data_IF_068087191029
#
_entry.id   IF_068087191029
#
_cell.length_a   1.000
_cell.length_b   1.000
_cell.length_c   1.000
_cell.angle_alpha   90.00
_cell.angle_beta   90.00
_cell.angle_gamma   90.00
#
_symmetry.space_group_name_H-M   'P 1'
#
loop_
_entity.id
_entity.type
_entity.pdbx_description
1 polymer ?
#
# COMPACT_ATOMS: atom_id res chain seq x y z
N UNK A 1 14.45 -14.52 -24.15
CA UNK A 1 13.52 -15.03 -22.88
C UNK A 1 12.60 -14.37 -23.03
N UNK A 2 11.51 -14.68 -23.64
CA UNK A 2 9.94 -14.12 -23.08
C UNK A 2 10.01 -15.10 -21.80
N UNK A 3 10.06 -13.49 -20.55
CA UNK A 3 9.98 -14.38 -18.98
C UNK A 3 8.64 -15.07 -18.89
N UNK A 4 8.68 -16.74 -18.88
CA UNK A 4 8.23 -17.36 -18.51
C UNK A 4 6.84 -17.15 -17.94
N UNK A 5 5.63 -17.15 -18.57
CA UNK A 5 4.11 -17.19 -18.08
C UNK A 5 3.90 -17.71 -16.16
N UNK A 6 4.90 -19.15 -16.53
CA UNK A 6 4.76 -19.97 -15.35
C UNK A 6 5.39 -18.87 -14.33
N UNK A 7 6.71 -18.46 -14.54
CA UNK A 7 7.80 -17.55 -13.05
C UNK A 7 6.45 -16.45 -13.18
N UNK A 8 6.09 -15.83 -14.09
CA UNK A 8 5.35 -14.48 -13.48
C UNK A 8 4.11 -14.94 -12.83
N UNK A 9 2.96 -16.14 -12.98
CA UNK A 9 2.61 -16.81 -12.43
C UNK A 9 2.77 -16.96 -10.92
N UNK A 10 3.74 -18.25 -10.79
CA UNK A 10 4.48 -18.24 -9.46
C UNK A 10 5.08 -17.05 -8.55
N UNK A 11 5.20 -16.29 -9.09
CA UNK A 11 5.92 -15.02 -8.80
C UNK A 11 4.75 -14.00 -7.91
N UNK A 12 3.77 -13.95 -8.52
CA UNK A 12 2.25 -13.23 -8.19
C UNK A 12 1.81 -14.13 -7.36
N UNK A 13 1.38 -15.29 -7.62
CA UNK A 13 1.05 -16.89 -6.07
C UNK A 13 2.21 -16.27 -4.99
N UNK A 14 3.41 -16.28 -4.82
CA UNK A 14 3.59 -16.29 -3.83
C UNK A 14 3.77 -14.70 -3.01
N UNK A 15 3.55 -13.60 -3.64
CA UNK A 15 3.16 -12.22 -3.38
C UNK A 15 1.72 -12.25 -2.88
N UNK A 16 0.96 -13.02 -3.58
CA UNK A 16 -0.71 -13.15 -2.76
C UNK A 16 -0.35 -13.78 -1.90
N UNK A 17 0.45 -15.41 -1.44
CA UNK A 17 0.23 -15.85 -0.43
C UNK A 17 1.08 -14.95 0.84
N UNK A 18 2.08 -14.16 0.90
CA UNK A 18 2.49 -13.14 1.94
C UNK A 18 1.77 -12.35 2.02
N UNK A 19 1.04 -11.36 1.08
CA UNK A 19 0.28 -10.21 1.82
C UNK A 19 -1.06 -10.64 2.58
N UNK A 20 -1.56 -11.73 1.83
CA UNK A 20 -2.59 -12.35 2.54
C UNK A 20 -2.43 -12.88 4.13
N UNK A 21 -1.18 -13.88 3.88
CA UNK A 21 -0.79 -14.40 5.15
C UNK A 21 -0.45 -12.92 6.21
N UNK A 22 0.08 -11.78 5.69
CA UNK A 22 0.31 -10.97 6.26
C UNK A 22 -1.29 -9.77 6.94
N UNK A 23 -2.18 -9.54 6.13
CA UNK A 23 -3.02 -9.37 6.57
C UNK A 23 -3.77 -9.91 7.42
N UNK A 24 -3.79 -11.27 7.23
CA UNK A 24 -4.23 -11.97 7.78
C UNK A 24 -3.77 -12.01 9.84
N UNK A 25 -2.30 -12.27 9.76
CA UNK A 25 -1.43 -12.01 11.14
C UNK A 25 -2.14 -10.48 11.38
N UNK A 26 -1.82 -9.63 10.95
CA UNK A 26 -2.56 -8.06 11.47
C UNK A 26 -3.88 -8.09 11.81
N UNK A 27 -5.02 -8.78 11.20
CA UNK A 27 -6.12 -9.12 11.63
C UNK A 27 -6.41 -9.35 12.68
N UNK A 28 -5.79 -10.86 13.06
CA UNK A 28 -5.98 -11.62 14.20
C UNK A 28 -5.37 -11.18 15.23
N UNK A 29 -4.06 -10.35 15.42
CA UNK A 29 -3.52 -9.40 16.29
C UNK A 29 -4.45 -8.42 16.73
N UNK A 30 -5.21 -7.71 15.97
CA UNK A 30 -5.92 -6.12 16.33
C UNK A 30 -7.08 -6.87 17.14
N UNK A 31 -7.89 -8.04 16.44
CA UNK A 31 -8.89 -8.93 17.48
C UNK A 31 -8.85 -9.34 18.56
N UNK A 32 -7.32 -9.97 18.87
CA UNK A 32 -7.66 -10.45 20.35
C UNK A 32 -6.54 -9.07 21.16
N UNK A 33 -6.31 -7.63 20.44
CA UNK A 33 -6.46 -6.64 21.15
C UNK A 33 -4.56 -6.59 21.66
N UNK A 34 -4.10 -6.59 20.56
CA UNK A 34 -2.60 -6.08 20.69
C UNK A 34 -2.21 -4.49 20.30
N UNK A 35 -1.84 -3.55 20.45
CA UNK A 35 -2.06 -2.30 20.37
C UNK A 35 -1.27 -2.31 18.88
N UNK A 36 -1.75 -1.38 17.94
CA UNK A 36 -0.89 -0.92 16.60
C UNK A 36 0.01 0.27 17.01
N UNK A 37 -0.32 1.55 18.05
CA UNK A 37 0.37 2.56 18.02
C UNK A 37 0.41 2.83 19.69
N UNK A 38 0.63 2.20 20.61
CA UNK A 38 0.86 2.39 21.89
C UNK A 38 -0.23 3.01 22.61
N UNK A 39 -1.42 2.39 22.49
CA UNK A 39 -2.46 3.09 23.50
C UNK A 39 -2.79 1.95 24.27
N UNK A 40 -2.84 2.57 25.88
CA UNK A 40 -2.82 2.25 26.76
C UNK A 40 -4.23 1.16 27.44
N UNK A 41 -4.68 1.50 26.57
CA UNK A 41 -6.20 0.50 26.51
C UNK A 41 -6.81 0.01 25.25
N UNK A 42 -7.11 -1.18 24.94
CA UNK A 42 -7.79 -1.19 23.42
C UNK A 42 -9.36 -0.72 22.98
N UNK A 43 -9.43 -0.03 21.99
CA UNK A 43 -11.24 0.39 22.41
C UNK A 43 -12.37 -0.95 21.98
N UNK A 44 -13.31 -0.96 22.07
CA UNK A 44 -14.10 -2.32 21.48
C UNK A 44 -13.99 -2.87 20.19
N UNK A 45 -13.97 -3.75 19.94
CA UNK A 45 -14.00 -5.12 18.71
C UNK A 45 -13.97 -3.75 17.35
N UNK A 46 -15.53 -3.53 17.37
CA UNK A 46 -15.51 -2.75 16.39
C UNK A 46 -15.05 -1.39 15.84
N UNK A 47 -14.31 -0.74 16.75
CA UNK A 47 -13.35 0.08 16.65
C UNK A 47 -12.26 -0.07 16.14
N UNK A 48 -11.43 -1.13 17.15
CA UNK A 48 -10.57 -1.78 16.55
C UNK A 48 -10.63 -2.57 14.77
N UNK A 49 -12.04 -3.09 14.37
CA UNK A 49 -11.71 -3.41 13.30
C UNK A 49 -12.25 -2.21 12.15
N UNK A 50 -12.78 -0.83 12.41
CA UNK A 50 -12.95 0.42 11.94
C UNK A 50 -11.67 0.94 11.51
N UNK A 51 -11.01 0.54 12.34
CA UNK A 51 -9.40 1.40 12.41
C UNK A 51 -8.35 0.60 11.77
N UNK A 52 -8.48 -0.96 11.81
CA UNK A 52 -7.79 -1.34 10.97
C UNK A 52 -7.94 -1.01 9.31
N UNK A 53 -9.52 -1.24 8.98
CA UNK A 53 -9.34 -0.68 7.47
C UNK A 53 -9.27 0.80 7.30
N UNK A 54 -8.94 1.63 8.24
CA UNK A 54 -9.28 2.87 8.19
C UNK A 54 -7.78 3.10 7.96
N UNK A 55 -6.32 2.13 8.19
CA UNK A 55 -5.01 2.67 7.69
C UNK A 55 -4.91 2.29 6.00
N UNK A 56 -3.93 3.21 5.51
CA UNK A 56 -4.07 3.53 4.30
C UNK A 56 -3.09 2.29 3.84
N UNK A 57 -1.67 1.86 5.32
CA UNK A 57 -1.08 0.41 4.90
C UNK A 57 -1.81 -0.96 4.21
N UNK A 58 -3.34 -0.81 5.42
CA UNK A 58 -3.64 -1.85 4.99
C UNK A 58 -4.85 -2.27 3.44
N UNK A 59 -5.32 -0.64 3.58
CA UNK A 59 -5.79 -0.75 1.79
C UNK A 59 -5.02 -0.95 1.06
N UNK A 60 -3.84 -0.02 0.95
CA UNK A 60 -2.31 -0.28 0.02
C UNK A 60 -2.38 -2.22 -0.32
N UNK A 61 -2.28 -2.93 0.71
CA UNK A 61 -1.71 -4.03 0.90
C UNK A 61 -3.42 -5.12 0.38
N UNK A 62 -4.52 -4.21 0.73
CA UNK A 62 -5.69 -5.14 -0.05
C UNK A 62 -5.63 -4.95 -1.26
N UNK A 63 -4.99 -3.97 -1.76
CA UNK A 63 -4.79 -3.35 -3.16
C UNK A 63 -3.74 -4.38 -3.81
N UNK A 64 -2.95 -4.59 -3.47
CA UNK A 64 -1.92 -5.62 -3.65
C UNK A 64 -2.06 -7.32 -3.97
N UNK A 65 -2.86 -7.77 -2.72
CA UNK A 65 -3.51 -8.64 -2.75
C UNK A 65 -4.62 -8.89 -4.16
N UNK A 66 -5.17 -7.62 -4.20
CA UNK A 66 -6.32 -8.25 -5.50
C UNK A 66 -5.49 -8.34 -6.72
N UNK A 67 -4.43 -7.58 -6.70
CA UNK A 67 -3.57 -7.51 -7.64
C UNK A 67 -2.51 -8.80 -8.02
N UNK A 68 -2.21 -8.93 -6.88
CA UNK A 68 -1.75 -10.33 -6.89
C UNK A 68 -1.93 -11.80 -7.42
N UNK A 69 -3.69 -11.89 -6.95
CA UNK A 69 -4.12 -12.93 -7.04
C UNK A 69 -4.44 -12.92 -8.22
N UNK A 70 -5.22 -11.80 -8.78
CA UNK A 70 -5.33 -11.70 -10.42
C UNK A 70 -4.31 -12.05 -11.40
N UNK A 71 -2.96 -11.31 -11.30
CA UNK A 71 -1.93 -12.16 -12.11
C UNK A 71 -1.42 -13.27 -11.90
N UNK A 72 -1.65 -13.87 -10.41
CA UNK A 72 -1.50 -15.40 -10.37
C UNK A 72 -2.22 -16.25 -11.28
N UNK A 73 -3.13 -15.82 -11.66
CA UNK A 73 -4.77 -16.51 -12.44
C UNK A 73 -4.35 -16.20 -13.68
N UNK A 74 -4.43 -15.24 -14.29
CA UNK A 74 -4.09 -14.25 -15.44
C UNK A 74 -2.92 -13.59 -15.29
N UNK A 75 -1.61 -13.73 -15.94
CA UNK A 75 -1.08 -12.88 -16.03
C UNK A 75 -0.82 -11.74 -16.76
N UNK A 76 -1.85 -12.16 -17.88
CA UNK A 76 -2.25 -11.30 -19.49
C UNK A 76 -3.49 -10.54 -18.61
N UNK A 77 -4.34 -10.21 -17.35
CA UNK A 77 -5.08 -9.91 -17.09
C UNK A 77 -5.18 -8.36 -17.36
N UNK A 78 -5.62 -7.65 -17.80
CA UNK A 78 -6.53 -6.66 -18.22
C UNK A 78 -7.74 -5.72 -18.11
N UNK A 79 -7.41 -4.67 -18.52
CA UNK A 79 -8.60 -3.79 -18.30
C UNK A 79 -8.93 -2.31 -18.03
N UNK A 80 -9.89 -1.39 -18.01
CA UNK A 80 -9.57 -0.57 -17.56
C UNK A 80 -9.74 0.11 -15.89
N UNK A 81 -10.60 -0.62 -15.37
CA UNK A 81 -10.65 -0.45 -14.63
C UNK A 81 -9.24 -1.59 -13.28
N UNK A 82 -8.90 -2.68 -14.28
CA UNK A 82 -7.94 -2.98 -13.47
C UNK A 82 -6.87 -2.24 -13.67
N UNK A 83 -6.48 -1.69 -14.83
CA UNK A 83 -5.21 -0.58 -14.52
C UNK A 83 -5.10 0.47 -13.68
N UNK A 84 -6.23 1.18 -13.26
CA UNK A 84 -6.05 2.14 -12.13
C UNK A 84 -6.16 1.09 -10.77
N UNK A 85 -6.66 0.09 -10.54
CA UNK A 85 -6.07 -0.80 -9.36
C UNK A 85 -4.67 -1.47 -9.23
N UNK A 86 -4.69 -1.86 -10.29
CA UNK A 86 -2.95 -1.81 -10.34
C UNK A 86 -1.99 -1.19 -9.97
N UNK A 87 -2.29 -0.05 -10.67
CA UNK A 87 -1.55 1.29 -10.54
C UNK A 87 -1.90 1.86 -8.88
N UNK A 88 -2.69 2.25 -8.14
CA UNK A 88 -3.03 2.62 -6.98
C UNK A 88 -2.18 1.63 -6.33
N UNK A 89 -2.47 0.26 -6.47
CA UNK A 89 -2.09 -0.70 -5.54
C UNK A 89 0.12 -0.44 -5.35
N UNK A 90 0.47 -0.43 -6.37
CA UNK A 90 1.64 -0.08 -6.56
C UNK A 90 2.29 0.84 -5.90
N UNK A 91 1.70 2.09 -6.35
CA UNK A 91 1.94 3.08 -6.12
C UNK A 91 1.53 3.22 -4.36
N UNK A 92 0.69 3.15 -4.31
CA UNK A 92 0.19 3.33 -2.34
C UNK A 92 0.99 1.91 -2.15
N UNK A 93 1.58 0.90 -2.10
CA UNK A 93 2.46 0.07 -1.42
C UNK A 93 3.79 0.53 -1.54
N UNK A 94 4.23 1.03 -2.25
CA UNK A 94 5.69 2.12 -2.19
C UNK A 94 5.39 3.20 -1.57
N UNK A 95 4.60 3.76 -1.17
CA UNK A 95 4.56 5.46 0.06
C UNK A 95 4.40 4.66 1.09
N UNK A 96 3.06 3.07 0.63
CA UNK A 96 3.24 2.74 2.54
C UNK A 96 4.75 2.52 3.06
N UNK A 97 5.71 1.53 2.27
CA UNK A 97 6.82 1.41 2.44
C UNK A 97 8.14 2.89 3.08
N UNK A 98 8.02 3.64 2.16
CA UNK A 98 8.73 4.76 2.07
C UNK A 98 8.30 5.93 3.38
N UNK A 99 6.79 6.02 3.68
CA UNK A 99 6.49 7.12 4.75
C UNK A 99 6.67 6.11 5.98
N UNK A 100 6.58 4.66 6.00
CA UNK A 100 6.76 3.85 7.10
C UNK A 100 8.19 4.09 7.69
N UNK A 101 9.19 3.69 6.31
CA UNK A 101 10.61 3.71 6.64
C UNK A 101 11.12 5.05 7.42
N UNK A 102 10.85 6.01 6.96
CA UNK A 102 10.70 7.58 7.54
C UNK A 102 9.98 8.23 8.56
N UNK A 103 8.86 7.83 8.66
CA UNK A 103 7.77 8.38 9.52
C UNK A 103 7.58 7.93 10.85
N UNK A 104 7.22 6.31 10.40
CA UNK A 104 6.89 5.41 11.27
C UNK A 104 7.29 4.42 12.45
N UNK A 105 8.59 4.10 11.45
CA UNK A 105 9.95 3.31 11.73
C UNK A 105 10.55 3.55 13.22
N UNK A 106 10.90 4.80 13.30
CA UNK A 106 11.66 5.69 14.29
C UNK A 106 10.72 5.59 15.62
N UNK A 107 9.46 4.97 15.29
CA UNK A 107 8.44 5.42 16.60
C UNK A 107 7.82 4.36 17.43
N UNK A 108 8.23 3.00 16.79
CA UNK A 108 7.73 1.99 17.20
C UNK A 108 8.76 1.01 17.56
N UNK A 109 8.58 1.07 18.68
CA UNK A 109 9.13 -0.33 19.49
C UNK A 109 8.06 -1.85 19.45
N UNK A 110 8.83 -2.88 18.24
CA UNK A 110 7.95 -3.37 18.33
C UNK A 110 8.40 -5.02 18.46
N UNK A 111 8.08 -6.04 19.19
CA UNK A 111 8.70 -7.67 19.06
C UNK A 111 7.39 -8.24 18.75
N UNK A 112 8.21 -9.87 18.45
CA UNK A 112 7.33 -11.14 18.45
C UNK A 112 6.38 -10.78 17.27
N UNK A 113 5.44 -11.17 16.78
CA UNK A 113 4.41 -11.08 16.02
C UNK A 113 4.19 -9.36 15.45
N UNK A 114 3.65 -9.19 16.40
CA UNK A 114 3.53 -7.33 15.85
C UNK A 114 5.21 -6.86 14.85
N UNK A 115 6.39 -6.79 15.11
CA UNK A 115 7.88 -6.79 14.50
C UNK A 115 7.39 -8.05 13.08
N UNK A 116 6.81 -8.88 13.24
CA UNK A 116 6.41 -10.11 12.24
C UNK A 116 5.71 -9.09 11.06
N UNK A 117 4.88 -8.51 11.83
CA UNK A 117 3.35 -8.40 10.82
C UNK A 117 4.05 -6.65 10.24
N UNK A 118 4.44 -6.09 11.12
CA UNK A 118 5.04 -4.65 10.71
C UNK A 118 6.21 -4.40 9.44
N UNK A 119 6.60 -5.69 9.62
CA UNK A 119 7.82 -6.21 8.57
C UNK A 119 7.37 -6.96 7.16
N UNK A 120 6.23 -7.93 7.27
CA UNK A 120 6.04 -8.17 6.02
C UNK A 120 5.10 -6.97 5.52
N UNK A 121 3.78 -6.30 6.37
CA UNK A 121 3.06 -5.30 5.47
C UNK A 121 4.12 -3.96 5.04
N UNK A 122 5.37 -3.70 5.44
CA UNK A 122 6.03 -2.46 5.01
C UNK A 122 7.18 -2.91 4.56
N UNK A 123 7.95 -3.97 4.56
CA UNK A 123 8.76 -4.23 3.33
C UNK A 123 8.77 -5.49 2.82
N UNK A 124 8.09 -6.30 3.23
CA UNK A 124 7.86 -7.89 2.06
C UNK A 124 7.39 -7.67 0.89
N UNK A 125 5.86 -7.46 1.95
CA UNK A 125 4.87 -7.40 0.59
C UNK A 125 5.43 -6.32 -0.59
N UNK A 126 5.69 -4.63 0.11
CA UNK A 126 6.31 -3.86 -0.99
C UNK A 126 7.41 -4.56 -1.91
N UNK A 127 8.23 -4.93 -1.05
CA UNK A 127 8.96 -5.59 -2.48
C UNK A 127 9.45 -6.29 -3.06
N UNK A 128 8.31 -7.66 -2.84
CA UNK A 128 7.38 -8.47 -3.83
C UNK A 128 6.92 -7.87 -5.03
N UNK A 129 6.26 -6.97 -4.89
CA UNK A 129 4.68 -5.91 -5.33
C UNK A 129 5.50 -5.53 -6.33
N UNK A 130 6.53 -4.54 -5.87
CA UNK A 130 7.28 -3.33 -6.50
C UNK A 130 8.55 -4.63 -7.69
N UNK A 131 9.11 -5.10 -7.45
CA UNK A 131 10.34 -6.20 -7.96
C UNK A 131 8.64 -7.10 -8.91
N UNK A 132 8.26 -7.78 -8.77
CA UNK A 132 6.82 -8.18 -9.29
C UNK A 132 6.89 -7.31 -10.81
N UNK A 133 6.12 -6.22 -10.02
CA UNK A 133 5.81 -5.03 -11.39
C UNK A 133 7.14 -4.75 -12.52
N UNK A 134 8.07 -4.37 -11.61
CA UNK A 134 9.43 -4.21 -12.18
C UNK A 134 9.60 -5.07 -13.20
N UNK A 135 9.99 -6.56 -12.93
CA UNK A 135 10.16 -8.01 -13.69
C UNK A 135 8.95 -8.55 -15.04
N UNK A 136 8.04 -8.39 -14.64
CA UNK A 136 6.74 -9.24 -15.32
C UNK A 136 6.18 -8.42 -16.06
N UNK A 137 5.80 -7.30 -15.71
CA UNK A 137 4.85 -6.21 -16.88
C UNK A 137 3.47 -7.36 -16.03
N UNK A 138 2.10 -6.92 -17.23
CA UNK A 138 2.39 -6.70 -18.43
C UNK A 138 2.35 -4.83 -18.74
N UNK A 139 3.19 -4.48 -19.47
CA UNK A 139 3.17 -3.04 -19.84
C UNK A 139 3.77 -2.42 -21.35
N UNK A 140 3.33 -1.19 -21.97
CA UNK A 140 2.65 -0.56 -21.06
C UNK A 140 1.13 -0.80 -21.19
N UNK A 141 0.92 -0.21 -19.57
CA UNK A 141 -0.84 -0.14 -19.55
C UNK A 141 -1.54 1.37 -18.40
N UNK A 142 -0.17 2.15 -18.44
CA UNK A 142 -0.01 3.37 -17.65
C UNK A 142 -0.63 4.70 -18.91
N UNK A 143 -1.87 5.42 -18.92
CA UNK A 143 -2.11 6.31 -19.50
C UNK A 143 -2.23 7.69 -18.53
N UNK A 144 -2.37 8.66 -18.98
CA UNK A 144 -2.54 9.57 -18.08
C UNK A 144 -3.81 9.93 -17.81
N UNK A 145 -5.02 9.24 -17.99
CA UNK A 145 -6.31 8.89 -17.65
C UNK A 145 -6.11 7.81 -16.68
N UNK A 146 -5.47 6.93 -16.36
CA UNK A 146 -5.18 5.61 -15.27
C UNK A 146 -4.45 6.62 -14.34
N UNK A 147 -3.76 7.27 -14.46
CA UNK A 147 -3.24 8.00 -13.20
C UNK A 147 -3.95 8.84 -12.54
N UNK A 148 -4.67 9.41 -13.13
CA UNK A 148 -5.48 10.30 -12.39
C UNK A 148 -6.51 9.92 -11.51
N UNK A 149 -7.35 8.43 -12.16
CA UNK A 149 -8.05 7.91 -11.68
C UNK A 149 -7.02 7.09 -10.30
N UNK A 150 -6.00 6.73 -10.36
CA UNK A 150 -5.35 6.18 -9.22
C UNK A 150 -5.01 7.15 -8.21
N UNK A 151 -5.24 8.38 -8.48
CA UNK A 151 -4.38 9.62 -7.44
C UNK A 151 -5.69 9.80 -6.84
N UNK A 152 -7.25 8.86 -7.37
CA UNK A 152 -8.37 9.19 -6.54
C UNK A 152 -8.27 8.85 -5.22
N UNK A 153 -7.60 7.10 -5.40
CA UNK A 153 -7.46 6.70 -3.65
C UNK A 153 -6.83 7.35 -2.99
N UNK A 154 -5.06 7.77 -3.35
CA UNK A 154 -5.03 8.45 -1.86
C UNK A 154 -5.71 9.91 -1.23
N UNK A 155 -5.78 10.46 -2.58
CA UNK A 155 -6.52 11.59 -1.79
C UNK A 155 -8.27 11.41 -1.21
N UNK A 156 -9.05 10.52 -1.62
CA UNK A 156 -10.26 10.48 -0.95
C UNK A 156 -9.80 9.73 0.25
N UNK A 157 -8.85 8.66 0.46
CA UNK A 157 -8.39 8.26 1.78
C UNK A 157 -7.61 9.33 2.46
N UNK A 158 -7.26 10.28 2.62
CA UNK A 158 -6.08 11.47 2.96
C UNK A 158 -7.92 12.43 3.40
N UNK A 159 -8.79 13.15 2.40
CA UNK A 159 -10.02 13.74 2.77
C UNK A 159 -10.61 12.84 4.25
N UNK A 160 -11.00 11.76 3.49
CA UNK A 160 -11.75 10.93 4.52
C UNK A 160 -10.99 10.95 5.93
N UNK A 161 -9.84 10.56 6.48
CA UNK A 161 -8.80 10.26 7.48
C UNK A 161 -9.27 11.75 7.84
N UNK A 162 -8.96 12.63 6.76
CA UNK A 162 -9.04 14.23 7.97
C UNK A 162 -10.42 15.01 8.85
N UNK A 163 -11.71 14.44 7.74
CA UNK A 163 -12.51 14.74 8.13
C UNK A 163 -13.32 13.74 9.48
N UNK A 164 -13.04 12.64 9.42
CA UNK A 164 -13.56 11.84 10.31
C UNK A 164 -12.53 11.91 11.58
N UNK A 165 -11.55 11.69 11.20
CA UNK A 165 -10.37 12.48 12.54
C UNK A 165 -10.93 14.21 13.14
N UNK A 166 -11.18 14.71 12.48
CA UNK A 166 -11.83 15.88 13.22
C UNK A 166 -13.13 15.57 13.78
N UNK A 167 -13.70 14.87 13.57
CA UNK A 167 -15.25 14.17 13.81
C UNK A 167 -15.20 13.37 15.28
N UNK A 168 -14.03 12.29 14.79
CA UNK A 168 -14.12 11.10 16.08
C UNK A 168 -12.73 11.48 17.15
N UNK A 169 -11.65 12.33 16.98
CA UNK A 169 -10.42 12.67 17.62
C UNK A 169 -9.56 11.89 17.08
N UNK A 170 -9.60 10.85 16.39
CA UNK A 170 -8.78 9.38 16.23
C UNK A 170 -8.42 10.28 14.71
N UNK A 171 -6.74 10.08 14.58
CA UNK A 171 -6.06 9.82 12.99
C UNK A 171 -5.19 8.69 13.06
N UNK A 172 -5.56 7.74 12.12
CA UNK A 172 -4.55 6.49 11.59
C UNK A 172 -2.99 6.95 12.27
N UNK A 173 -2.43 8.29 12.25
CA UNK A 173 -0.74 8.44 12.17
C UNK A 173 -0.53 9.59 12.77
N UNK A 174 0.05 9.93 13.80
CA UNK A 174 0.56 11.00 14.25
C UNK A 174 1.22 12.61 13.40
N UNK A 175 1.67 12.16 12.34
CA UNK A 175 2.06 13.20 11.80
C UNK A 175 0.47 13.75 10.69
N UNK A 176 -0.38 12.87 11.19
CA UNK A 176 -1.57 13.53 10.51
C UNK A 176 -2.26 14.42 12.14
N UNK A 177 -2.24 14.08 13.44
CA UNK A 177 -3.00 14.68 14.16
C UNK A 177 -2.43 15.85 14.47
N UNK A 178 -3.54 16.92 14.10
CA UNK A 178 -3.28 17.87 14.40
C UNK A 178 -3.00 18.71 15.83
N UNK A 179 -3.63 17.48 16.85
CA UNK A 179 -2.93 17.71 18.24
C UNK A 179 -1.78 17.12 19.12
N UNK A 180 -0.64 16.39 18.24
CA UNK A 180 0.57 16.36 18.50
C UNK A 180 1.24 16.98 17.80
N UNK A 181 1.20 17.84 16.86
CA UNK A 181 1.84 18.81 16.36
C UNK A 181 1.58 20.16 15.50
N UNK A 182 0.24 20.38 15.45
CA UNK A 182 -0.77 21.35 15.11
C UNK A 182 -1.04 21.20 13.48
N UNK A 183 -1.80 21.79 12.76
CA UNK A 183 -2.09 22.11 11.55
C UNK A 183 -1.43 22.48 10.93
N UNK A 184 -0.45 23.39 10.72
CA UNK A 184 0.94 23.65 10.11
C UNK A 184 1.89 22.55 9.77
N UNK A 185 2.34 21.49 10.44
CA UNK A 185 2.53 20.25 10.55
C UNK A 185 2.18 19.32 9.72
N UNK A 186 0.88 18.84 10.02
CA UNK A 186 -0.33 18.30 9.03
C UNK A 186 -0.25 18.82 7.49
N UNK A 187 -0.36 19.89 7.57
CA UNK A 187 -0.43 20.74 6.08
C UNK A 187 1.24 20.11 5.42
N UNK A 188 2.11 20.25 6.02
CA UNK A 188 3.64 20.04 5.57
C UNK A 188 3.42 18.35 5.51
N UNK A 189 2.76 17.57 6.19
CA UNK A 189 2.57 16.27 5.57
C UNK A 189 2.15 15.74 4.70
N UNK A 190 1.19 16.34 4.49
CA UNK A 190 -0.05 15.98 3.43
C UNK A 190 0.54 16.49 2.03
N UNK A 191 0.97 17.84 2.29
CA UNK A 191 1.78 18.21 0.94
C UNK A 191 2.93 17.64 0.37
N UNK A 192 3.70 17.02 1.46
CA UNK A 192 5.06 16.46 1.17
C UNK A 192 4.55 15.11 0.19
N UNK A 193 3.38 14.47 1.00
CA UNK A 193 3.37 13.02 1.05
C UNK A 193 2.45 13.03 -0.75
N UNK A 194 1.76 13.86 -0.94
CA UNK A 194 0.94 14.42 -2.30
C UNK A 194 1.85 14.48 -3.39
N UNK A 195 2.83 15.40 -3.06
CA UNK A 195 3.83 15.14 -4.00
C UNK A 195 5.22 14.25 -4.22
N UNK A 196 5.10 13.20 -3.19
CA UNK A 196 5.67 12.21 -3.35
C UNK A 196 5.01 10.92 -3.92
N UNK A 197 3.47 11.20 -3.74
CA UNK A 197 2.09 9.88 -4.82
C UNK A 197 2.70 10.71 -6.10
N UNK A 198 2.78 11.90 -6.49
CA UNK A 198 2.81 12.51 -7.39
C UNK A 198 4.28 12.00 -8.04
N UNK A 199 5.47 12.36 -7.70
CA UNK A 199 6.91 11.55 -8.16
C UNK A 199 6.71 10.06 -8.55
N UNK A 200 5.72 9.62 -7.80
CA UNK A 200 6.23 7.92 -7.69
C UNK A 200 5.41 7.80 -8.83
N UNK A 201 3.79 8.02 -8.97
CA UNK A 201 3.54 7.87 -10.06
C UNK A 201 3.67 8.27 -11.48
N UNK A 202 4.62 9.84 -11.45
CA UNK A 202 5.34 9.83 -12.69
C UNK A 202 6.50 9.24 -13.11
N UNK A 203 7.34 8.58 -12.30
CA UNK A 203 8.31 7.33 -12.12
C UNK A 203 7.86 6.28 -12.69
N UNK A 204 6.53 5.35 -11.84
CA UNK A 204 5.82 4.11 -12.65
C UNK A 204 5.11 4.81 -13.93
N UNK A 205 5.25 5.66 -14.54
CA UNK A 205 4.25 6.09 -15.60
C UNK A 205 5.35 5.86 -16.62
N UNK A 206 6.36 6.50 -16.19
CA UNK A 206 7.58 6.74 -17.34
C UNK A 206 7.98 5.56 -17.51
N UNK A 207 8.43 4.44 -16.69
CA UNK A 207 8.80 3.09 -16.75
C UNK A 207 7.90 1.93 -17.43
N UNK A 208 6.95 2.35 -17.07
CA UNK A 208 5.53 1.45 -17.70
C UNK A 208 6.15 1.80 -19.30
N UNK A 209 6.61 2.71 -19.70
CA UNK A 209 6.34 3.38 -21.27
C UNK A 209 7.34 2.88 -21.83
N UNK A 210 8.57 1.79 -21.11
CA UNK A 210 10.10 1.58 -21.39
C UNK A 210 9.50 -0.05 -21.99
N UNK A 211 9.68 -0.84 -23.35
CA UNK A 211 9.66 -2.26 -23.86
C UNK A 211 10.16 -2.90 -22.69
N UNK A 212 9.59 -3.65 -22.09
CA UNK A 212 10.62 -5.03 -21.75
C UNK A 212 11.86 -5.43 -23.21
N UNK A 213 13.01 -5.27 -22.88
CA UNK A 213 13.92 -5.46 -23.83
C UNK A 213 13.17 -7.12 -24.31
N UNK A 214 12.85 -7.26 -25.64
CA UNK A 214 13.33 -8.58 -26.18
C UNK A 214 14.22 -9.28 -26.34
N UNK A 215 14.86 -9.84 -25.52
CA UNK A 215 16.18 -10.67 -25.98
C UNK A 215 15.55 -10.99 -27.10
N UNK A 216 16.52 -10.61 -28.43
CA UNK A 216 16.03 -10.99 -29.45
C UNK A 216 16.68 -12.65 -29.35
N UNK A 217 15.76 -13.33 -30.73
CA UNK A 217 15.93 -14.90 -31.18
C UNK A 217 17.04 -15.38 -30.44
#
# INVERSE_FOLDING_TARGET
MRLDSRTAQRWHALTAAVVVAALVLQLVLIVIGNPVLAESEPPGLAMRLYRFFAYFTIQSNLLVAVAAVGLALDPARDGATWRVLRLAGIVGIAITAVVHFFLLRPLLDLAGWDYAADKLLHMVVPALALLGWFAFGPRPRTSSRVVWLALLFPLVWAAWTLVFGALDGWYPYPFLDPDEKGWGAVLVAVVGITAMFLAIFGAAAWWDRRPLSRASE
#
